data_IF_563647260811
#
_entry.id   IF_563647260811
#
_cell.length_a   1.000
_cell.length_b   1.000
_cell.length_c   1.000
_cell.angle_alpha   90.00
_cell.angle_beta   90.00
_cell.angle_gamma   90.00
#
_symmetry.space_group_name_H-M   'P 1'
#
loop_
_entity.id
_entity.type
_entity.pdbx_description
1 polymer ?
#
# COMPACT_ATOMS: atom_id res chain seq x y z
N UNK A 1 62.51 -1.72 71.17
CA UNK A 1 62.89 -2.41 70.21
C UNK A 1 61.44 -3.69 69.95
N UNK A 2 61.05 -3.63 68.54
CA UNK A 2 60.50 -5.06 68.30
C UNK A 2 59.04 -5.18 68.63
N UNK A 3 57.77 -4.66 67.95
CA UNK A 3 57.18 -4.52 66.96
C UNK A 3 56.87 -6.58 67.29
N UNK A 4 55.47 -6.75 67.17
CA UNK A 4 54.47 -7.27 66.51
C UNK A 4 53.25 -8.20 67.04
N UNK A 5 52.55 -7.64 66.78
CA UNK A 5 50.72 -8.78 66.76
C UNK A 5 49.79 -7.64 65.91
N UNK A 6 49.32 -7.78 65.20
CA UNK A 6 48.33 -7.17 64.37
C UNK A 6 48.19 -7.78 62.92
N UNK A 7 48.12 -8.86 62.88
CA UNK A 7 47.70 -9.46 61.60
C UNK A 7 46.43 -10.19 61.25
N UNK A 8 45.31 -10.38 62.23
CA UNK A 8 44.29 -11.18 62.33
C UNK A 8 43.22 -10.67 62.28
N UNK A 9 43.26 -9.48 62.00
CA UNK A 9 41.89 -8.30 61.97
C UNK A 9 41.30 -7.91 60.37
N UNK A 10 42.82 -7.88 59.65
CA UNK A 10 42.21 -7.56 58.25
C UNK A 10 41.39 -8.64 57.29
N UNK A 11 41.96 -9.50 57.68
CA UNK A 11 41.74 -10.51 56.79
C UNK A 11 39.85 -10.65 56.78
N UNK A 12 39.78 -10.95 57.93
CA UNK A 12 37.97 -11.13 58.12
C UNK A 12 37.32 -9.91 58.27
N UNK A 13 38.17 -9.05 57.75
CA UNK A 13 37.17 -7.57 57.44
C UNK A 13 36.88 -7.66 55.95
N UNK A 14 38.17 -7.70 55.00
CA UNK A 14 37.92 -8.18 53.86
C UNK A 14 37.05 -8.79 53.39
N UNK A 15 36.85 -9.82 53.63
CA UNK A 15 36.04 -11.32 53.78
C UNK A 15 34.08 -10.94 53.65
N UNK A 16 34.31 -9.92 54.93
CA UNK A 16 33.12 -10.05 55.25
C UNK A 16 32.10 -8.68 53.92
N UNK A 17 33.22 -7.81 53.47
CA UNK A 17 33.23 -6.49 52.80
C UNK A 17 33.07 -7.08 50.93
N UNK A 18 33.62 -8.45 50.69
CA UNK A 18 33.31 -8.93 49.31
C UNK A 18 31.80 -9.39 49.45
N UNK A 19 31.90 -10.59 50.58
CA UNK A 19 30.16 -11.19 50.88
C UNK A 19 29.03 -10.41 50.24
N UNK A 20 28.94 -8.30 50.72
CA UNK A 20 28.09 -7.41 50.42
C UNK A 20 27.80 -7.29 48.96
N UNK A 21 28.81 -7.58 48.01
CA UNK A 21 28.78 -7.35 46.92
C UNK A 21 28.64 -8.11 45.78
N UNK A 22 27.52 -9.49 46.53
CA UNK A 22 26.90 -10.04 45.27
C UNK A 22 25.22 -9.85 45.60
N UNK A 23 24.72 -9.57 44.60
CA UNK A 23 23.65 -8.85 44.27
C UNK A 23 22.94 -7.54 43.36
N UNK A 24 23.92 -7.14 43.47
CA UNK A 24 23.31 -6.21 41.82
C UNK A 24 23.06 -6.85 41.11
N UNK A 25 21.72 -7.50 40.72
CA UNK A 25 21.65 -7.81 39.68
C UNK A 25 21.52 -6.71 38.60
N UNK A 26 22.56 -6.82 37.81
CA UNK A 26 22.97 -6.50 36.45
C UNK A 26 21.76 -7.03 35.48
N UNK A 27 20.84 -6.45 35.42
CA UNK A 27 19.49 -6.28 34.48
C UNK A 27 20.10 -6.40 32.65
N UNK A 28 19.88 -7.77 32.61
CA UNK A 28 21.05 -7.84 31.12
C UNK A 28 19.92 -6.57 30.35
N UNK A 29 20.35 -5.13 29.98
CA UNK A 29 19.73 -4.61 29.48
C UNK A 29 20.53 -3.87 27.81
N UNK A 30 19.49 -4.26 26.78
CA UNK A 30 19.93 -4.10 25.75
C UNK A 30 19.84 -2.19 25.07
N UNK A 31 20.87 -2.06 24.72
CA UNK A 31 21.08 -0.35 24.41
C UNK A 31 20.43 0.06 22.52
N UNK A 32 19.71 0.70 23.02
CA UNK A 32 19.21 0.97 21.46
C UNK A 32 19.25 2.51 21.07
N UNK A 33 19.29 2.63 19.83
CA UNK A 33 19.29 3.94 18.59
C UNK A 33 18.48 4.02 17.88
N UNK A 34 17.33 4.41 18.23
CA UNK A 34 15.90 4.60 17.56
C UNK A 34 15.70 5.74 16.92
N UNK A 35 15.40 5.76 15.88
CA UNK A 35 14.37 6.99 15.36
C UNK A 35 13.45 6.92 14.41
N UNK A 36 12.05 7.89 14.93
CA UNK A 36 10.80 8.18 14.78
C UNK A 36 10.82 9.00 15.22
N UNK A 37 8.75 9.00 15.30
CA UNK A 37 7.90 10.05 15.57
C UNK A 37 7.83 9.94 17.18
N UNK A 38 7.82 10.80 17.75
CA UNK A 38 7.22 11.06 19.07
C UNK A 38 5.93 11.63 19.36
N UNK A 39 4.97 10.65 19.76
CA UNK A 39 3.66 11.18 20.48
C UNK A 39 3.35 11.26 21.66
N UNK A 40 2.57 12.09 22.07
CA UNK A 40 2.35 12.46 23.13
C UNK A 40 0.80 12.67 23.58
N UNK A 41 0.07 11.17 24.47
CA UNK A 41 -1.21 10.95 24.93
C UNK A 41 -1.46 11.45 26.23
N UNK A 42 -2.46 11.87 26.81
CA UNK A 42 -2.42 12.28 28.70
C UNK A 42 -0.66 12.31 29.20
N UNK A 43 -0.36 11.18 30.20
CA UNK A 43 0.44 11.25 30.75
C UNK A 43 1.41 10.83 29.82
N UNK A 44 1.54 9.90 28.89
CA UNK A 44 2.66 8.55 28.09
C UNK A 44 2.78 9.15 26.93
N UNK A 45 4.11 9.20 26.74
CA UNK A 45 4.42 9.36 25.48
C UNK A 45 5.10 8.24 24.90
N UNK A 46 4.91 8.25 23.49
CA UNK A 46 5.15 6.81 22.53
C UNK A 46 6.10 7.53 21.20
N UNK A 47 7.26 6.82 20.78
CA UNK A 47 7.97 6.63 19.80
C UNK A 47 7.55 5.42 18.95
N UNK A 48 7.27 5.89 17.68
CA UNK A 48 7.04 5.19 16.63
C UNK A 48 7.94 4.79 15.38
N UNK A 49 8.72 4.05 15.48
CA UNK A 49 9.98 3.90 14.15
C UNK A 49 9.41 3.65 12.95
N UNK A 50 10.10 4.27 11.89
CA UNK A 50 9.91 3.99 10.43
C UNK A 50 9.90 2.62 9.98
N UNK A 51 10.46 1.48 11.10
CA UNK A 51 9.77 -0.02 10.62
C UNK A 51 8.21 -0.78 11.39
N UNK A 52 7.94 0.09 11.90
CA UNK A 52 6.58 0.18 12.53
C UNK A 52 6.43 -0.31 13.91
N UNK A 53 7.59 -0.28 14.71
CA UNK A 53 7.35 -0.79 16.15
C UNK A 53 7.24 0.51 16.43
N UNK A 54 5.82 0.16 18.18
CA UNK A 54 5.89 0.97 19.04
C UNK A 54 6.69 1.15 20.22
N UNK A 55 6.82 2.04 20.80
CA UNK A 55 7.81 1.73 22.05
C UNK A 55 6.55 2.84 23.05
N UNK A 56 6.86 2.45 24.60
CA UNK A 56 6.02 3.77 25.41
C UNK A 56 7.34 3.98 26.20
N UNK A 57 7.75 5.30 25.85
CA UNK A 57 8.50 6.11 26.63
C UNK A 57 8.49 6.64 27.70
N UNK A 58 10.00 5.83 28.78
CA UNK A 58 9.79 5.99 30.34
C UNK A 58 11.50 6.86 30.60
N UNK A 59 11.83 7.33 31.24
CA UNK A 59 12.97 8.34 31.83
C UNK A 59 12.79 9.35 31.50
N UNK A 60 11.50 10.06 31.08
CA UNK A 60 11.77 11.76 30.47
C UNK A 60 10.10 12.24 31.30
N UNK A 61 10.18 13.54 31.75
CA UNK A 61 9.34 14.31 32.08
C UNK A 61 8.16 14.04 30.94
N UNK A 62 6.61 14.26 31.36
CA UNK A 62 5.90 15.15 30.49
C UNK A 62 6.29 16.44 30.10
N UNK A 63 7.18 17.30 30.71
CA UNK A 63 7.02 18.44 30.32
C UNK A 63 8.28 18.00 28.77
N UNK A 64 9.03 17.33 29.32
CA UNK A 64 10.39 17.17 28.14
C UNK A 64 9.69 16.78 27.18
N UNK A 65 9.24 15.50 27.54
CA UNK A 65 7.99 14.72 26.13
C UNK A 65 7.35 15.63 25.35
N UNK A 66 6.85 16.52 25.81
CA UNK A 66 6.23 17.85 25.23
C UNK A 66 6.03 18.64 23.86
N UNK A 67 8.06 19.04 24.16
CA UNK A 67 8.69 19.66 23.37
C UNK A 67 9.00 18.76 22.11
N UNK A 68 8.65 17.26 21.82
CA UNK A 68 8.98 16.66 21.12
C UNK A 68 7.55 15.47 20.19
N UNK A 69 6.60 16.62 21.09
CA UNK A 69 5.66 15.60 20.18
C UNK A 69 5.33 15.88 19.12
N UNK A 70 4.49 15.18 17.72
CA UNK A 70 4.87 15.14 16.43
C UNK A 70 6.28 15.45 15.64
N UNK A 71 7.82 15.53 17.13
CA UNK A 71 8.92 15.52 15.96
C UNK A 71 9.53 13.79 15.55
N UNK A 72 10.13 14.28 14.33
CA UNK A 72 10.82 13.05 13.92
C UNK A 72 12.14 13.49 14.98
N UNK A 73 12.71 12.12 15.57
CA UNK A 73 13.61 12.63 17.01
C UNK A 73 14.91 10.75 16.66
N UNK A 74 15.76 11.47 17.49
CA UNK A 74 16.93 10.19 17.31
C UNK A 74 16.55 9.65 18.61
N UNK A 75 16.37 8.63 19.30
CA UNK A 75 16.32 8.22 20.82
C UNK A 75 17.36 7.47 21.01
N UNK A 76 18.47 7.52 22.17
CA UNK A 76 19.34 6.70 22.41
C UNK A 76 18.77 6.35 23.89
N UNK A 77 18.38 5.11 24.34
CA UNK A 77 17.45 4.42 25.20
C UNK A 77 18.09 2.93 25.05
N UNK A 78 17.08 2.31 26.17
CA UNK A 78 17.25 0.69 26.59
C UNK A 78 16.16 0.34 27.15
N UNK A 79 16.00 -1.10 26.56
CA UNK A 79 15.07 -1.99 27.34
C UNK A 79 15.49 -3.39 27.96
N UNK A 80 14.66 -3.70 28.63
CA UNK A 80 15.11 -4.26 30.01
C UNK A 80 15.32 -5.93 29.44
N UNK A 81 14.93 -6.20 28.23
CA UNK A 81 16.00 -7.74 27.19
C UNK A 81 15.31 -7.40 25.59
N UNK A 82 16.10 -8.08 24.53
CA UNK A 82 15.99 -8.18 23.32
C UNK A 82 14.54 -8.01 23.15
N UNK A 83 13.92 -8.93 24.00
CA UNK A 83 12.35 -9.66 23.64
C UNK A 83 11.48 -8.71 24.04
N UNK A 84 11.48 -8.19 24.85
CA UNK A 84 10.54 -6.68 25.69
C UNK A 84 10.15 -5.50 24.66
N UNK A 85 10.04 -5.34 23.88
CA UNK A 85 9.69 -4.17 23.15
C UNK A 85 9.51 -3.18 23.33
N UNK A 86 8.54 -3.30 24.45
CA UNK A 86 6.97 -2.39 25.01
C UNK A 86 7.49 -1.43 25.60
N UNK A 87 8.76 -1.33 26.30
CA UNK A 87 9.19 -0.02 26.95
C UNK A 87 10.35 1.01 26.68
N UNK A 88 10.93 1.74 26.15
CA UNK A 88 11.99 2.20 25.78
C UNK A 88 12.27 3.05 26.91
N UNK A 89 13.41 3.39 27.97
CA UNK A 89 13.80 4.06 28.96
C UNK A 89 14.87 4.81 28.38
N UNK A 90 14.52 6.43 28.23
CA UNK A 90 15.24 6.90 27.40
C UNK A 90 16.46 7.62 28.13
N UNK A 91 17.44 8.09 27.46
CA UNK A 91 18.82 8.08 27.96
C UNK A 91 19.24 9.61 27.75
N UNK A 92 18.58 10.03 26.01
CA UNK A 92 19.20 10.67 25.23
C UNK A 92 17.85 10.74 23.96
N UNK A 93 17.28 12.33 24.10
CA UNK A 93 16.44 12.66 22.94
C UNK A 93 16.49 14.16 21.95
N UNK A 94 17.17 13.56 20.98
CA UNK A 94 17.30 14.91 19.89
C UNK A 94 16.22 15.01 18.58
N UNK A 95 15.84 16.10 18.44
CA UNK A 95 15.43 16.34 17.35
C UNK A 95 16.23 15.84 16.18
N UNK A 96 15.86 15.27 15.15
CA UNK A 96 16.28 14.77 13.45
C UNK A 96 15.09 15.39 12.89
N UNK A 97 15.06 16.89 12.61
CA UNK A 97 14.20 17.03 11.56
C UNK A 97 14.10 16.28 10.37
N UNK A 98 12.51 15.41 9.80
CA UNK A 98 12.61 14.95 8.41
C UNK A 98 12.90 15.98 7.97
N UNK A 99 13.61 15.85 7.21
CA UNK A 99 14.40 16.18 5.54
C UNK A 99 13.02 15.84 4.56
N UNK A 100 12.18 15.95 4.64
CA UNK A 100 11.11 15.61 3.58
C UNK A 100 11.35 15.36 2.45
N UNK A 101 12.43 16.05 1.92
CA UNK A 101 12.80 15.67 0.29
C UNK A 101 13.91 14.91 0.80
N UNK A 102 14.53 14.29 1.92
CA UNK A 102 15.00 12.92 2.22
C UNK A 102 14.25 11.65 1.89
N UNK A 103 12.92 11.67 2.38
CA UNK A 103 11.99 10.51 2.45
C UNK A 103 11.51 10.48 0.83
N UNK A 104 12.50 10.40 0.11
CA UNK A 104 11.88 10.23 -0.94
C UNK A 104 11.51 8.32 -1.50
N UNK A 105 10.30 8.13 -1.26
CA UNK A 105 9.29 7.20 -1.48
C UNK A 105 10.00 6.49 -2.58
N UNK A 106 10.17 5.25 -2.96
CA UNK A 106 10.90 5.16 -4.40
C UNK A 106 9.29 4.75 -5.23
N UNK A 107 9.89 5.67 -6.38
CA UNK A 107 8.91 5.72 -7.31
C UNK A 107 7.70 4.72 -7.33
N UNK A 108 6.41 4.94 -7.88
CA UNK A 108 5.22 3.76 -8.05
C UNK A 108 5.63 3.08 -9.29
N UNK A 109 5.34 1.62 -9.73
CA UNK A 109 5.41 1.10 -10.70
C UNK A 109 4.89 1.83 -11.67
N UNK A 110 5.42 1.65 -12.94
CA UNK A 110 5.00 2.57 -13.71
C UNK A 110 3.58 1.83 -14.65
N UNK A 111 4.10 0.62 -14.51
CA UNK A 111 2.91 -0.73 -14.99
C UNK A 111 0.98 -0.26 -14.28
N UNK A 112 1.46 0.11 -13.36
CA UNK A 112 -0.19 0.43 -12.32
C UNK A 112 -0.33 2.27 -12.90
N UNK A 113 0.23 2.88 -13.81
CA UNK A 113 -0.03 3.87 -14.00
C UNK A 113 -1.23 4.41 -14.51
N UNK A 114 -2.49 5.20 -13.60
CA UNK A 114 -3.53 5.83 -13.85
C UNK A 114 -3.72 6.66 -15.32
N UNK A 115 -5.18 5.82 -15.37
CA UNK A 115 -5.39 6.82 -16.38
C UNK A 115 -5.42 7.89 -16.68
N UNK A 116 -5.76 9.08 -17.34
CA UNK A 116 -6.26 10.09 -17.59
C UNK A 116 -6.81 10.99 -18.59
N UNK A 117 -8.25 11.59 -18.44
CA UNK A 117 -8.98 11.97 -19.43
C UNK A 117 -8.65 12.77 -20.07
N UNK A 118 -8.03 13.05 -21.01
CA UNK A 118 -7.25 14.65 -21.45
C UNK A 118 -8.70 15.26 -22.11
N UNK A 119 -9.95 14.89 -22.47
CA UNK A 119 -10.85 15.76 -22.93
C UNK A 119 -12.31 15.08 -23.28
N UNK A 120 -12.88 15.24 -23.11
CA UNK A 120 -14.60 14.68 -23.69
C UNK A 120 -15.88 15.68 -24.21
N UNK A 121 -15.23 15.74 -25.52
CA UNK A 121 -15.94 16.15 -26.53
C UNK A 121 -16.74 16.00 -27.75
N UNK A 122 -18.16 15.74 -28.10
CA UNK A 122 -19.17 16.00 -29.14
C UNK A 122 -19.06 13.71 -28.64
N UNK A 123 -19.65 13.78 -27.78
CA UNK A 123 -19.61 11.99 -27.23
C UNK A 123 -18.11 11.14 -27.29
N UNK A 124 -17.31 11.73 -27.69
CA UNK A 124 -16.02 11.36 -28.09
C UNK A 124 -14.83 11.93 -26.51
N UNK A 125 -14.35 10.64 -25.95
CA UNK A 125 -13.66 10.53 -24.61
C UNK A 125 -11.71 10.54 -25.47
N UNK A 126 -11.16 11.19 -25.19
CA UNK A 126 -9.86 11.07 -25.32
C UNK A 126 -8.90 10.89 -23.49
N UNK A 127 -8.60 9.73 -24.16
CA UNK A 127 -7.79 9.02 -22.55
C UNK A 127 -6.64 8.94 -22.99
N UNK A 128 -5.44 9.29 -21.97
CA UNK A 128 -4.05 9.13 -21.93
C UNK A 128 -3.97 7.84 -20.76
N UNK A 129 -3.08 7.34 -20.97
CA UNK A 129 -2.26 6.21 -19.75
C UNK A 129 -2.93 4.88 -20.31
N UNK A 130 -3.45 4.92 -21.02
CA UNK A 130 -4.14 3.71 -21.76
C UNK A 130 -3.34 2.31 -21.77
N UNK A 131 -2.85 1.57 -21.03
CA UNK A 131 -1.91 0.41 -21.47
C UNK A 131 -2.69 -0.79 -23.00
N UNK A 132 -1.68 -0.64 -23.68
CA UNK A 132 -1.94 -1.23 -24.78
C UNK A 132 -1.40 -2.26 -25.87
N UNK A 133 -0.27 -2.80 -24.67
CA UNK A 133 0.51 -4.18 -25.27
C UNK A 133 1.45 -3.72 -24.32
N UNK A 134 2.44 -5.24 -24.74
CA UNK A 134 3.56 -5.19 -23.84
C UNK A 134 4.66 -5.57 -24.53
N UNK A 135 5.87 -5.49 -24.24
CA UNK A 135 7.18 -5.79 -24.42
C UNK A 135 7.56 -6.90 -23.65
N UNK A 136 8.48 -8.10 -24.02
CA UNK A 136 8.87 -9.13 -22.75
C UNK A 136 9.60 -8.32 -21.76
N UNK A 137 9.75 -9.58 -20.75
CA UNK A 137 10.88 -8.66 -19.60
C UNK A 137 11.85 -8.78 -19.98
N UNK A 138 12.66 -7.66 -19.39
CA UNK A 138 14.10 -7.49 -19.43
C UNK A 138 14.72 -7.46 -18.15
N UNK A 139 15.41 -7.79 -17.77
CA UNK A 139 16.34 -8.11 -16.59
C UNK A 139 16.83 -7.47 -15.72
N UNK A 140 16.92 -6.02 -16.54
CA UNK A 140 16.96 -4.71 -15.98
C UNK A 140 15.17 -4.13 -15.29
N UNK A 141 14.62 -4.57 -15.40
CA UNK A 141 13.22 -3.71 -15.37
C UNK A 141 12.80 -4.27 -13.48
N UNK A 142 12.60 -2.75 -12.69
CA UNK A 142 11.96 -2.90 -11.54
C UNK A 142 10.97 -4.23 -10.82
N UNK A 143 10.19 -4.69 -11.67
CA UNK A 143 9.64 -5.56 -11.67
C UNK A 143 10.29 -6.80 -12.46
N UNK A 144 11.20 -7.59 -12.06
CA UNK A 144 11.88 -8.37 -12.49
C UNK A 144 10.68 -9.71 -13.02
N UNK A 145 10.94 -9.81 -14.39
CA UNK A 145 9.83 -11.22 -14.61
C UNK A 145 8.92 -10.91 -15.15
N UNK A 146 8.20 -9.83 -15.09
CA UNK A 146 7.19 -8.82 -15.41
C UNK A 146 7.81 -8.07 -16.80
N UNK A 147 5.92 -8.21 -17.63
CA UNK A 147 6.69 -7.36 -19.05
C UNK A 147 6.17 -5.89 -18.96
N UNK A 148 6.87 -4.91 -19.47
CA UNK A 148 6.53 -3.94 -19.90
C UNK A 148 5.48 -3.21 -20.86
N UNK A 149 4.61 -2.53 -20.26
CA UNK A 149 3.21 -2.02 -20.50
C UNK A 149 3.87 -0.78 -21.73
N UNK A 150 3.31 -0.85 -23.30
CA UNK A 150 2.79 -0.01 -24.00
C UNK A 150 1.86 1.23 -23.25
N UNK A 151 1.70 2.73 -23.22
CA UNK A 151 0.36 3.62 -22.97
C UNK A 151 0.30 4.26 -24.54
N UNK A 152 -0.95 4.96 -24.35
CA UNK A 152 -1.58 5.21 -25.78
C UNK A 152 -2.28 6.35 -25.38
N UNK A 153 -2.61 7.41 -26.30
CA UNK A 153 -3.31 8.07 -25.91
C UNK A 153 -4.94 7.41 -27.19
N UNK A 154 -5.79 7.06 -26.60
CA UNK A 154 -6.95 6.84 -27.32
C UNK A 154 -8.18 8.03 -27.63
N UNK A 155 -8.85 7.47 -28.89
CA UNK A 155 -10.66 7.92 -28.60
C UNK A 155 -11.20 7.16 -28.62
N UNK A 156 -11.76 7.16 -27.65
CA UNK A 156 -13.16 6.42 -27.10
C UNK A 156 -14.74 6.52 -27.59
N UNK A 157 -15.08 5.70 -28.20
CA UNK A 157 -16.96 6.27 -28.45
C UNK A 157 -17.58 5.76 -27.39
N UNK A 158 -18.09 6.01 -26.25
CA UNK A 158 -18.74 5.40 -25.38
C UNK A 158 -19.88 4.26 -26.08
N UNK A 159 -20.84 5.15 -26.38
CA UNK A 159 -21.81 4.61 -27.40
C UNK A 159 -22.05 3.91 -28.66
N UNK A 160 -20.71 2.71 -28.36
CA UNK A 160 -20.68 2.16 -29.55
C UNK A 160 -20.34 0.55 -28.45
N UNK A 161 -20.52 1.00 -27.37
CA UNK A 161 -20.20 -0.38 -26.27
C UNK A 161 -21.55 -1.69 -26.57
N UNK A 162 -20.97 -2.75 -26.59
CA UNK A 162 -22.09 -3.89 -26.79
C UNK A 162 -22.30 -4.93 -25.63
N UNK A 163 -21.32 -4.99 -25.14
CA UNK A 163 -21.14 -5.92 -23.85
C UNK A 163 -20.74 -5.22 -22.53
N UNK A 164 -20.64 -5.72 -21.12
CA UNK A 164 -20.37 -5.28 -20.44
C UNK A 164 -20.28 -6.56 -19.25
N UNK A 165 -18.98 -7.14 -18.35
CA UNK A 165 -18.65 -8.30 -17.97
C UNK A 165 -18.50 -7.71 -16.75
N UNK A 166 -19.04 -8.33 -15.35
CA UNK A 166 -18.01 -7.81 -14.08
C UNK A 166 -17.38 -9.30 -14.59
N UNK A 167 -15.96 -8.97 -14.18
CA UNK A 167 -14.99 -10.42 -14.13
C UNK A 167 -14.11 -10.82 -12.98
N UNK A 168 -14.08 -11.73 -12.33
CA UNK A 168 -13.95 -12.70 -10.78
C UNK A 168 -12.27 -13.14 -11.89
N UNK A 169 -11.05 -12.84 -11.29
CA UNK A 169 -9.75 -13.57 -11.87
C UNK A 169 -9.64 -14.15 -10.49
N UNK A 170 -9.77 -15.77 -10.16
CA UNK A 170 -9.21 -16.34 -8.71
C UNK A 170 -7.80 -16.23 -8.86
N UNK A 171 -7.36 -15.94 -7.49
CA UNK A 171 -5.96 -16.43 -7.15
C UNK A 171 -5.97 -17.26 -6.40
N UNK A 172 -4.63 -18.00 -6.13
CA UNK A 172 -4.40 -19.20 -5.15
C UNK A 172 -4.50 -18.77 -3.31
N UNK A 173 -5.47 -19.51 -2.59
CA UNK A 173 -6.40 -20.68 -2.44
C UNK A 173 -7.47 -19.59 -3.33
N UNK A 174 -8.41 -20.53 -4.27
CA UNK A 174 -9.59 -20.19 -4.97
C UNK A 174 -10.85 -19.83 -4.38
N UNK A 175 -10.63 -19.85 -2.98
CA UNK A 175 -11.73 -20.08 -1.93
C UNK A 175 -11.99 -18.57 -1.37
N UNK A 176 -10.85 -17.61 -1.02
CA UNK A 176 -10.90 -16.99 -0.33
C UNK A 176 -10.47 -15.13 -0.75
N UNK A 177 -9.83 -14.90 -1.80
CA UNK A 177 -10.31 -14.19 -2.57
C UNK A 177 -9.62 -14.05 -4.51
N UNK A 178 -10.44 -13.39 -4.85
CA UNK A 178 -10.35 -13.17 -5.85
C UNK A 178 -9.75 -11.78 -6.72
N UNK A 179 -9.30 -11.67 -7.56
CA UNK A 179 -9.19 -9.51 -8.72
C UNK A 179 -10.37 -9.53 -9.03
N UNK A 180 -10.96 -8.52 -9.07
CA UNK A 180 -11.94 -7.96 -10.07
C UNK A 180 -11.90 -7.39 -11.24
N UNK A 181 -12.30 -6.92 -12.36
CA UNK A 181 -12.31 -6.25 -13.30
C UNK A 181 -13.68 -6.13 -13.88
N UNK A 182 -13.89 -5.18 -14.47
CA UNK A 182 -14.77 -4.77 -15.33
C UNK A 182 -14.06 -4.85 -17.22
N UNK A 183 -15.04 -5.63 -17.91
CA UNK A 183 -14.50 -5.54 -19.40
C UNK A 183 -15.82 -5.00 -20.27
N UNK A 184 -15.40 -4.07 -21.33
CA UNK A 184 -16.40 -3.57 -22.04
C UNK A 184 -16.18 -4.14 -23.42
N UNK A 185 -16.91 -4.53 -24.43
CA UNK A 185 -16.55 -4.88 -25.51
C UNK A 185 -17.30 -3.70 -26.56
N UNK A 186 -16.93 -3.41 -27.76
CA UNK A 186 -17.60 -2.33 -28.54
C UNK A 186 -17.50 -2.77 -30.05
N UNK A 187 -18.27 -1.95 -30.62
CA UNK A 187 -18.60 -1.93 -31.93
C UNK A 187 -16.94 -1.78 -32.47
N UNK A 188 -16.47 -2.14 -33.69
CA UNK A 188 -15.53 -1.89 -34.73
C UNK A 188 -15.32 -0.07 -35.33
N UNK A 189 -14.06 0.65 -34.67
CA UNK A 189 -13.98 1.84 -34.72
C UNK A 189 -14.36 2.63 -33.36
N UNK A 190 -14.74 2.02 -32.34
CA UNK A 190 -14.74 2.86 -31.29
C UNK A 190 -14.05 2.94 -30.45
N UNK A 191 -12.58 2.25 -30.49
CA UNK A 191 -11.39 2.66 -30.00
C UNK A 191 -10.15 2.79 -31.35
N UNK A 192 -9.68 4.25 -31.01
CA UNK A 192 -8.38 4.13 -31.81
C UNK A 192 -7.53 4.88 -31.27
N UNK A 193 -6.59 4.64 -31.44
CA UNK A 193 -5.29 5.41 -31.21
C UNK A 193 -4.55 6.26 -32.05
N UNK A 194 -3.66 7.34 -31.50
CA UNK A 194 -3.16 8.25 -32.13
C UNK A 194 -2.11 8.05 -33.43
N UNK A 195 -2.27 6.47 -33.57
CA UNK A 195 -1.40 6.17 -33.89
C UNK A 195 -2.09 4.59 -35.68
N UNK A 196 -3.72 4.69 -35.48
CA UNK A 196 -4.84 3.95 -36.47
C UNK A 196 -4.70 2.89 -35.36
N UNK A 197 -4.09 2.37 -34.51
CA UNK A 197 -4.43 0.59 -33.84
C UNK A 197 -5.68 1.28 -33.06
N UNK A 198 -6.64 0.10 -33.09
CA UNK A 198 -7.57 -0.35 -32.73
C UNK A 198 -7.55 -1.57 -31.84
N UNK A 199 -9.00 -1.49 -30.93
CA UNK A 199 -8.94 -2.64 -29.78
C UNK A 199 -10.22 -3.22 -29.84
N UNK A 200 -10.90 -4.22 -29.33
CA UNK A 200 -12.36 -5.03 -29.45
C UNK A 200 -12.91 -3.99 -27.62
N UNK A 201 -11.92 -4.14 -27.27
CA UNK A 201 -13.18 -3.62 -26.33
C UNK A 201 -11.62 -3.05 -24.59
N UNK A 202 -12.22 -2.07 -24.01
CA UNK A 202 -11.72 -1.66 -22.55
C UNK A 202 -11.73 -2.16 -21.22
N UNK A 203 -10.79 -2.20 -20.71
CA UNK A 203 -10.72 -2.86 -19.20
C UNK A 203 -10.36 -2.04 -18.30
N UNK A 204 -11.51 -1.74 -16.84
CA UNK A 204 -11.00 -1.44 -15.55
C UNK A 204 -10.36 -2.24 -15.04
N UNK A 205 -9.19 -1.82 -14.35
CA UNK A 205 -8.96 -3.14 -13.46
C UNK A 205 -8.07 -1.56 -12.30
N UNK A 206 -8.78 -2.10 -10.77
CA UNK A 206 -8.48 -1.45 -9.65
C UNK A 206 -6.89 -1.88 -8.39
N UNK A 207 -6.43 -1.45 -8.83
CA UNK A 207 -5.34 -2.19 -8.26
C UNK A 207 -4.23 -1.50 -7.00
N UNK A 208 -3.80 -2.33 -6.14
CA UNK A 208 -3.19 -1.87 -5.09
C UNK A 208 -1.96 -1.17 -5.67
N UNK A 209 -1.89 0.20 -5.75
CA UNK A 209 -0.95 1.07 -6.64
C UNK A 209 0.62 0.68 -5.93
N UNK A 210 1.70 0.11 -6.22
CA UNK A 210 2.59 -0.58 -5.72
C UNK A 210 4.44 0.57 -6.36
N UNK A 211 4.72 0.43 -5.04
CA UNK A 211 6.47 1.04 -5.15
C UNK A 211 6.96 -0.10 -6.18
N UNK A 212 8.25 0.50 -6.59
CA UNK A 212 8.87 -0.48 -7.17
C UNK A 212 9.57 -1.46 -6.48
N UNK A 213 9.45 -1.16 -4.94
CA UNK A 213 9.97 -2.06 -4.10
C UNK A 213 9.24 -3.06 -3.23
N UNK A 214 7.91 -2.31 -3.90
CA UNK A 214 7.06 -3.41 -2.64
C UNK A 214 6.37 -4.37 -3.67
N UNK A 215 6.01 -5.00 -3.11
CA UNK A 215 5.15 -6.59 -3.67
C UNK A 215 4.11 -6.51 -2.96
N UNK A 216 2.70 -6.89 -3.53
CA UNK A 216 1.24 -7.07 -2.98
C UNK A 216 1.23 -8.08 -2.25
N UNK A 217 0.85 -7.81 -0.86
CA UNK A 217 0.08 -8.95 0.00
C UNK A 217 -1.24 -8.69 0.77
N UNK A 218 -2.19 -9.46 1.21
CA UNK A 218 -3.25 -9.35 1.53
C UNK A 218 -3.11 -8.61 2.92
N UNK A 219 -2.19 -8.93 3.77
CA UNK A 219 -1.68 -8.71 5.09
C UNK A 219 -1.26 -6.92 5.08
N UNK A 220 -1.06 -6.73 4.22
CA UNK A 220 -0.50 -5.43 4.22
C UNK A 220 -1.24 -4.23 3.14
N UNK A 221 -2.33 -5.02 2.30
CA UNK A 221 -3.46 -4.34 2.16
C UNK A 221 -4.39 -4.53 2.81
N UNK A 222 -4.03 -4.80 4.34
CA UNK A 222 -5.21 -4.43 5.52
C UNK A 222 -4.56 -2.87 6.12
N UNK A 223 -3.65 -3.11 5.78
CA UNK A 223 -2.75 -1.75 6.49
C UNK A 223 -2.72 -0.59 5.30
N UNK A 224 -2.61 0.84 5.28
CA UNK A 224 -2.77 1.43 4.35
C UNK A 224 -1.20 1.69 3.94
N UNK A 225 -0.46 0.24 3.30
CA UNK A 225 0.51 0.09 2.47
C UNK A 225 0.85 0.82 0.86
N UNK A 226 -0.61 0.69 0.83
CA UNK A 226 -0.40 0.71 -0.91
C UNK A 226 -1.19 1.94 -1.55
N UNK A 227 -1.28 2.68 -2.57
CA UNK A 227 -2.18 3.43 -2.73
C UNK A 227 -2.99 2.73 -3.66
N UNK A 228 -4.28 3.75 -4.09
CA UNK A 228 -5.38 2.81 -5.11
C UNK A 228 -5.35 3.52 -6.59
N UNK A 229 -4.74 2.20 -7.64
CA UNK A 229 -5.22 2.83 -8.73
C UNK A 229 -6.01 2.70 -9.72
N UNK A 230 -6.77 3.37 -10.34
CA UNK A 230 -7.89 2.91 -11.22
C UNK A 230 -7.14 2.67 -12.84
N UNK A 231 -6.97 1.79 -13.87
CA UNK A 231 -6.55 1.15 -14.95
C UNK A 231 -7.09 0.72 -15.67
N UNK A 232 -6.74 1.67 -16.62
CA UNK A 232 -7.65 1.73 -18.36
C UNK A 232 -6.41 0.85 -19.09
N UNK A 233 -6.90 -0.78 -19.39
CA UNK A 233 -6.04 -1.45 -20.56
C UNK A 233 -7.23 -1.93 -21.93
N UNK A 234 -6.41 -2.13 -23.12
CA UNK A 234 -6.73 -2.32 -24.22
C UNK A 234 -6.95 -4.04 -23.59
N UNK A 235 -8.50 -4.21 -24.43
CA UNK A 235 -8.35 -6.28 -24.24
C UNK A 235 -7.06 -7.13 -24.56
N UNK A 236 -6.43 -6.94 -25.82
CA UNK A 236 -5.68 -7.30 -26.46
C UNK A 236 -4.60 -7.67 -25.19
N UNK A 237 -4.18 -6.08 -24.57
CA UNK A 237 -3.24 -6.19 -23.50
C UNK A 237 -3.24 -6.76 -22.29
N UNK A 238 -4.67 -7.23 -21.80
CA UNK A 238 -5.02 -7.39 -20.85
C UNK A 238 -4.93 -9.08 -21.07
N UNK A 239 -5.81 -9.56 -21.81
CA UNK A 239 -5.38 -10.55 -22.69
C UNK A 239 -3.87 -11.47 -22.43
N UNK A 240 -3.51 -10.73 -23.32
CA UNK A 240 -1.64 -11.33 -23.20
C UNK A 240 -1.25 -11.60 -21.95
N UNK A 241 -1.56 -10.50 -20.80
CA UNK A 241 -1.10 -10.10 -19.79
C UNK A 241 -1.55 -11.74 -18.98
N UNK A 242 -2.98 -11.80 -18.93
CA UNK A 242 -3.79 -13.26 -18.30
C UNK A 242 -3.33 -14.40 -18.91
N UNK A 243 -2.94 -14.38 -20.45
CA UNK A 243 -2.46 -16.11 -21.11
C UNK A 243 -1.06 -16.12 -20.65
N UNK A 244 -0.43 -15.13 -20.64
CA UNK A 244 1.29 -15.28 -20.06
C UNK A 244 1.32 -15.48 -18.52
N UNK A 245 0.08 -15.16 -18.32
CA UNK A 245 -0.13 -15.74 -16.02
C UNK A 245 -0.58 -17.01 -16.38
N UNK A 246 -1.14 -17.48 -17.33
CA UNK A 246 -2.04 -18.89 -17.43
C UNK A 246 -2.72 -18.51 -16.08
N UNK A 247 -3.75 -17.60 -16.09
CA UNK A 247 -4.53 -17.21 -15.36
C UNK A 247 -6.03 -17.39 -15.56
N UNK A 248 -6.95 -17.56 -14.53
CA UNK A 248 -8.30 -17.74 -15.01
C UNK A 248 -9.29 -16.33 -14.88
N UNK A 249 -10.25 -16.24 -16.11
CA UNK A 249 -11.21 -15.54 -15.98
C UNK A 249 -12.50 -15.80 -15.63
N UNK A 250 -13.28 -15.61 -15.05
CA UNK A 250 -14.58 -15.84 -14.45
C UNK A 250 -15.58 -14.77 -15.18
N UNK A 251 -15.85 -14.88 -16.31
CA UNK A 251 -17.03 -13.80 -16.98
C UNK A 251 -18.36 -13.58 -16.39
N UNK A 252 -19.04 -12.51 -15.52
CA UNK A 252 -20.71 -12.74 -15.74
C UNK A 252 -21.22 -11.25 -16.72
N UNK A 253 -21.92 -11.93 -17.11
CA UNK A 253 -22.28 -10.61 -18.05
C UNK A 253 -23.44 -9.88 -17.30
N UNK A 254 -23.62 -8.63 -18.25
CA UNK A 254 -24.02 -7.73 -16.82
C UNK A 254 -25.30 -6.89 -17.39
N UNK A 255 -26.81 -7.24 -16.61
CA UNK A 255 -27.40 -7.01 -17.81
C UNK A 255 -28.24 -5.38 -17.75
N UNK A 256 -27.29 -4.97 -18.39
CA UNK A 256 -27.92 -3.18 -18.83
C UNK A 256 -28.72 -3.26 -20.26
N UNK A 257 -29.52 -2.36 -20.48
CA UNK A 257 -30.09 -1.42 -21.62
C UNK A 257 -29.08 -0.63 -21.95
N UNK A 258 -29.12 -0.07 -23.60
CA UNK A 258 -27.53 0.59 -24.06
C UNK A 258 -27.35 1.65 -23.62
N UNK A 259 -28.43 2.78 -23.18
CA UNK A 259 -27.94 4.44 -22.50
C UNK A 259 -27.23 3.73 -21.41
N UNK A 260 -27.66 2.98 -20.10
CA UNK A 260 -27.11 2.49 -19.40
C UNK A 260 -25.55 2.04 -18.95
N UNK A 261 -25.17 0.75 -20.37
CA UNK A 261 -23.88 0.53 -20.71
C UNK A 261 -22.64 1.29 -21.35
N UNK A 262 -23.60 2.83 -21.71
CA UNK A 262 -22.76 3.85 -22.36
C UNK A 262 -22.37 4.83 -21.23
N UNK A 263 -23.74 5.45 -20.49
CA UNK A 263 -23.15 5.58 -19.23
C UNK A 263 -22.35 4.71 -17.97
N UNK A 264 -22.15 3.56 -18.26
CA UNK A 264 -21.43 2.92 -17.30
C UNK A 264 -19.82 3.41 -17.88
N UNK A 265 -19.32 2.84 -19.01
CA UNK A 265 -18.68 3.34 -19.83
C UNK A 265 -17.96 4.56 -19.41
N UNK A 266 -18.72 5.63 -19.49
CA UNK A 266 -18.00 6.88 -19.59
C UNK A 266 -17.93 7.34 -18.07
N UNK A 267 -18.64 6.82 -17.11
CA UNK A 267 -18.65 6.86 -15.33
C UNK A 267 -17.37 6.24 -15.32
N UNK A 268 -16.92 4.78 -15.21
CA UNK A 268 -15.70 4.36 -15.37
C UNK A 268 -14.46 5.01 -15.69
N UNK A 269 -14.76 5.84 -17.04
CA UNK A 269 -13.55 6.29 -17.72
C UNK A 269 -13.04 8.00 -16.60
N UNK A 270 -14.34 7.83 -16.32
CA UNK A 270 -14.32 9.49 -15.39
C UNK A 270 -13.56 9.30 -14.04
N UNK A 271 -14.19 8.37 -13.59
CA UNK A 271 -13.90 8.11 -12.32
C UNK A 271 -12.05 7.15 -12.28
N UNK A 272 -11.81 6.57 -13.40
CA UNK A 272 -10.38 5.94 -13.56
C UNK A 272 -9.71 7.20 -13.68
N UNK A 273 -9.89 8.77 -14.11
CA UNK A 273 -8.99 9.36 -14.51
C UNK A 273 -8.81 10.45 -13.34
N UNK A 274 -9.56 10.69 -11.77
CA UNK A 274 -9.39 11.30 -10.84
C UNK A 274 -8.20 10.92 -10.38
N UNK A 275 -7.54 12.34 -9.67
CA UNK A 275 -6.29 12.19 -9.07
C UNK A 275 -6.99 11.57 -7.96
N UNK A 276 -5.90 10.95 -7.19
CA UNK A 276 -6.23 9.66 -5.84
C UNK A 276 -5.02 9.69 -5.01
N UNK A 277 -4.06 10.79 -5.40
CA UNK A 277 -2.97 11.00 -4.17
C UNK A 277 -3.32 10.89 -2.94
N UNK A 278 -2.90 10.54 -2.26
CA UNK A 278 -3.44 9.68 -0.37
C UNK A 278 -4.49 8.93 -0.15
N UNK A 279 -5.18 8.20 -1.64
CA UNK A 279 -6.41 7.33 -1.22
C UNK A 279 -5.87 6.59 -1.25
N UNK A 280 -5.62 5.14 -0.21
CA UNK A 280 -4.98 3.77 -0.07
C UNK A 280 -6.16 2.59 -0.55
N UNK A 281 -5.59 1.87 -0.95
CA UNK A 281 -5.99 0.59 -1.52
C UNK A 281 -6.34 -0.48 -0.02
N UNK A 282 -7.35 -0.80 0.29
CA UNK A 282 -7.79 -1.40 1.27
C UNK A 282 -8.59 -2.91 0.83
N UNK A 283 -7.69 -4.09 1.24
CA UNK A 283 -8.37 -5.16 0.82
C UNK A 283 -9.64 -5.60 1.33
N UNK A 284 -10.49 -5.24 2.32
CA UNK A 284 -11.48 -4.77 2.38
C UNK A 284 -12.09 -4.10 2.03
N UNK A 285 -11.78 -2.46 2.73
CA UNK A 285 -12.71 -1.61 2.56
C UNK A 285 -12.37 -0.78 1.41
N UNK A 286 -11.49 -0.70 0.73
CA UNK A 286 -11.14 -0.22 -0.60
C UNK A 286 -10.52 -1.03 -1.45
N UNK A 287 -10.98 -2.31 -2.38
CA UNK A 287 -10.63 -2.79 -3.04
C UNK A 287 -11.18 -2.69 -4.27
N UNK A 288 -10.56 -3.09 -5.38
CA UNK A 288 -11.00 -3.70 -6.64
C UNK A 288 -12.59 -4.25 -7.09
N UNK A 289 -13.12 -5.26 -6.33
CA UNK A 289 -14.76 -5.44 -5.98
C UNK A 289 -15.87 -4.71 -5.48
N UNK A 290 -15.20 -3.92 -4.37
CA UNK A 290 -15.91 -2.73 -4.32
C UNK A 290 -16.11 -1.53 -4.98
N UNK A 291 -15.06 -1.11 -5.26
CA UNK A 291 -15.03 0.19 -6.03
C UNK A 291 -16.20 -0.39 -7.39
N UNK A 292 -15.61 -1.13 -8.03
CA UNK A 292 -16.76 -1.79 -9.07
C UNK A 292 -18.14 -1.89 -8.92
N UNK A 293 -18.62 -1.99 -7.81
CA UNK A 293 -20.09 -2.45 -7.64
C UNK A 293 -20.60 -1.46 -7.30
N UNK A 294 -19.44 -0.16 -6.62
CA UNK A 294 -19.78 1.48 -6.49
C UNK A 294 -20.24 1.67 -8.51
N UNK A 295 -19.32 1.79 -9.73
CA UNK A 295 -19.47 2.11 -10.08
C UNK A 295 -21.03 1.48 -11.08
N UNK A 296 -21.28 0.09 -10.94
CA UNK A 296 -22.27 -0.41 -11.84
C UNK A 296 -23.54 0.54 -11.01
N UNK A 297 -23.27 0.46 -9.86
CA UNK A 297 -24.89 0.92 -8.63
C UNK A 297 -24.98 2.17 -9.33
N UNK A 298 -24.11 3.06 -9.95
CA UNK A 298 -24.46 4.21 -10.50
C UNK A 298 -25.28 4.77 -12.00
N UNK A 299 -25.14 3.22 -12.44
CA UNK A 299 -26.34 3.19 -13.26
C UNK A 299 -27.49 2.47 -13.24
N UNK A 300 -27.56 1.84 -12.00
CA UNK A 300 -28.87 0.80 -12.08
C UNK A 300 -29.44 1.66 -11.01
N UNK A 301 -31.14 1.14 -11.49
CA UNK A 301 -32.24 1.56 -10.29
C UNK A 301 -31.94 1.32 -9.11
N UNK A 302 -32.82 1.83 -7.94
CA UNK A 302 -32.23 1.64 -6.59
C UNK A 302 -33.00 -0.26 -6.26
N UNK A 303 -33.59 -0.39 -7.04
CA UNK A 303 -34.65 -2.18 -6.41
C UNK A 303 -33.09 -3.06 -7.06
N UNK A 304 -32.39 -2.62 -8.05
CA UNK A 304 -31.40 -3.93 -8.58
C UNK A 304 -30.08 -3.20 -8.58
N UNK A 305 -29.77 -2.40 -7.68
CA UNK A 305 -28.44 -2.22 -6.94
C UNK A 305 -27.87 -3.18 -6.12
N UNK A 306 -26.62 -3.30 -6.34
CA UNK A 306 -26.12 -4.42 -5.46
C UNK A 306 -25.55 -3.82 -4.37
N UNK A 307 -25.84 -4.74 -3.24
CA UNK A 307 -25.03 -4.49 -1.66
C UNK A 307 -23.90 -4.83 -1.60
N UNK A 308 -23.16 -3.25 -1.42
CA UNK A 308 -21.88 -3.39 -0.59
C UNK A 308 -20.81 -4.62 -0.01
N UNK A 309 -20.04 -5.04 0.08
CA UNK A 309 -19.84 -6.72 0.61
C UNK A 309 -20.42 -7.69 0.10
N UNK A 310 -21.37 -8.47 -0.86
CA UNK A 310 -21.88 -9.09 -1.37
C UNK A 310 -21.09 -10.09 -1.96
N UNK A 311 -20.52 -9.18 -3.02
CA UNK A 311 -19.29 -10.11 -3.70
C UNK A 311 -18.16 -10.80 -3.03
N UNK A 312 -17.83 -11.74 -3.04
CA UNK A 312 -16.76 -12.25 -2.20
C UNK A 312 -15.40 -11.48 -2.79
N UNK A 313 -14.70 -10.86 -1.79
CA UNK A 313 -13.29 -10.08 -2.10
C UNK A 313 -12.46 -11.60 -2.09
#
# INVERSE_FOLDING_TARGET
MRYQHKTTSIVAILLFAFSLLICQSVEAQVNYTLEGIVTVQGAQGKLTTGDGRVFKIAGLSLSELTKHDGENVVIEGSVKQADQLGILTVKKIQIKPIDAKKVVLPPFKQRQRPAKLVSYKNGIMTIGNVRWGQKPAQENMADVGLAEHLFRIIRLRPELVENVYFVLKPFEPKLIAAHALMIFTFKPGAINTTKGETSQGLILTIEAWQRVNQKFSLKDGLKNAFGSSWILTSFEDYMEETRLGKEELVLYPVILNHEQKTKLVEECVKFASINREGEYYNTVTNNCTNNLVVMLNRVLEPKRQVNMWWLPN
#
